data_IF_347991400043
#
_entry.id   IF_347991400043
#
_cell.length_a   1.000
_cell.length_b   1.000
_cell.length_c   1.000
_cell.angle_alpha   90.00
_cell.angle_beta   90.00
_cell.angle_gamma   90.00
#
_symmetry.space_group_name_H-M   'P 1'
#
loop_
_entity.id
_entity.type
_entity.pdbx_description
1 polymer ?
#
# COMPACT_ATOMS: atom_id res chain seq x y z
N UNK A 1 40.89 6.64 33.30
CA UNK A 1 39.34 6.99 32.93
C UNK A 1 39.30 7.26 31.45
N UNK A 2 39.20 6.70 30.23
CA UNK A 2 39.78 7.01 28.98
C UNK A 2 38.93 5.69 28.36
N UNK A 3 37.65 5.86 28.07
CA UNK A 3 36.77 4.80 27.44
C UNK A 3 35.54 6.14 27.16
N UNK A 4 35.17 6.33 25.97
CA UNK A 4 33.57 6.79 25.57
C UNK A 4 34.04 8.15 24.91
N UNK A 5 34.58 8.16 23.42
CA UNK A 5 33.80 9.25 23.01
C UNK A 5 34.06 8.80 21.32
N UNK A 6 34.84 7.82 20.70
CA UNK A 6 34.78 7.34 19.28
C UNK A 6 33.64 6.38 18.95
N UNK A 7 32.60 5.75 19.71
CA UNK A 7 31.68 4.54 19.03
C UNK A 7 30.48 5.78 18.24
N UNK A 8 30.11 6.74 19.18
CA UNK A 8 28.64 7.64 18.29
C UNK A 8 28.94 8.25 17.16
N UNK A 9 30.41 8.74 16.92
CA UNK A 9 30.36 9.38 15.88
C UNK A 9 30.79 8.04 14.44
N UNK A 10 31.11 6.72 14.78
CA UNK A 10 31.43 5.75 13.63
C UNK A 10 30.39 5.35 13.41
N UNK A 11 29.12 5.71 14.69
CA UNK A 11 27.67 5.08 14.17
C UNK A 11 26.84 5.72 13.55
N UNK A 12 27.12 7.15 13.51
CA UNK A 12 26.13 8.31 13.02
C UNK A 12 26.54 8.33 11.58
N UNK A 13 27.96 7.78 11.43
CA UNK A 13 28.14 7.81 10.06
C UNK A 13 27.88 6.75 9.48
N UNK A 14 27.71 5.36 10.13
CA UNK A 14 27.22 3.89 9.35
C UNK A 14 25.67 4.28 9.42
N UNK A 15 25.11 4.71 9.93
CA UNK A 15 23.33 4.77 9.78
C UNK A 15 23.45 6.10 8.90
N UNK A 16 23.90 7.44 8.97
CA UNK A 16 23.99 7.99 7.56
C UNK A 16 24.62 7.57 6.27
N UNK A 17 25.87 6.46 6.40
CA UNK A 17 25.82 5.94 5.28
C UNK A 17 24.61 4.84 4.73
N UNK A 18 24.37 3.87 5.63
CA UNK A 18 22.99 3.53 5.39
C UNK A 18 21.69 3.81 5.40
N UNK A 19 21.62 4.35 5.62
CA UNK A 19 20.51 6.07 5.47
C UNK A 19 20.64 6.71 4.01
N UNK A 20 21.75 6.98 3.21
CA UNK A 20 22.04 7.30 2.19
C UNK A 20 21.92 6.41 1.10
N UNK A 21 22.90 4.99 1.85
CA UNK A 21 22.53 3.78 0.63
C UNK A 21 20.95 3.19 0.79
N UNK A 22 19.85 3.69 1.36
CA UNK A 22 18.46 3.17 1.53
C UNK A 22 17.84 4.37 0.68
N UNK A 23 18.66 5.52 0.91
CA UNK A 23 17.89 6.55 0.24
C UNK A 23 18.60 7.25 -1.42
N UNK A 24 19.47 6.13 -1.85
CA UNK A 24 20.55 6.07 -3.38
C UNK A 24 19.26 5.94 -3.97
N UNK A 25 18.83 6.82 -4.55
CA UNK A 25 18.42 7.63 -5.75
C UNK A 25 17.03 6.50 -6.54
N UNK A 26 15.88 6.99 -6.09
CA UNK A 26 14.71 7.07 -7.13
C UNK A 26 15.18 8.53 -7.90
N UNK A 27 16.01 8.59 -8.30
CA UNK A 27 16.57 9.66 -9.28
C UNK A 27 15.66 9.76 -10.75
N UNK A 28 15.09 10.73 -10.91
CA UNK A 28 14.61 11.41 -12.22
C UNK A 28 16.00 11.65 -13.40
N UNK A 29 15.49 11.25 -15.08
CA UNK A 29 16.18 11.02 -15.92
C UNK A 29 17.02 9.98 -16.35
N UNK A 30 16.16 9.53 -17.72
CA UNK A 30 16.47 8.39 -18.43
C UNK A 30 16.17 7.25 -18.13
N UNK A 31 15.53 6.78 -18.98
CA UNK A 31 14.60 5.25 -19.02
C UNK A 31 15.82 4.01 -18.10
N UNK A 32 15.78 4.02 -17.23
CA UNK A 32 16.20 2.65 -15.63
C UNK A 32 14.96 2.54 -15.03
N UNK A 33 14.67 1.39 -15.25
CA UNK A 33 14.27 0.32 -14.25
C UNK A 33 14.07 0.89 -13.01
N UNK A 34 13.07 1.24 -12.12
CA UNK A 34 13.56 1.77 -11.02
C UNK A 34 12.99 0.48 -10.01
N UNK A 35 13.97 -0.14 -9.11
CA UNK A 35 13.64 -1.15 -8.71
C UNK A 35 14.13 -0.71 -7.31
N UNK A 36 13.44 -1.18 -6.23
CA UNK A 36 13.49 -0.49 -4.75
C UNK A 36 12.75 -1.27 -3.85
N UNK A 37 13.78 -1.45 -2.57
CA UNK A 37 13.34 -2.73 -1.70
C UNK A 37 12.24 -1.91 -0.94
N UNK A 38 11.62 -0.66 -0.70
CA UNK A 38 10.82 -0.25 -0.15
C UNK A 38 10.55 1.11 -0.98
N UNK A 39 9.00 1.54 -1.58
CA UNK A 39 8.58 2.54 -1.95
C UNK A 39 8.18 3.81 -1.37
N UNK A 40 8.96 4.77 -0.95
CA UNK A 40 9.10 5.58 -0.09
C UNK A 40 8.69 7.30 -0.96
N UNK A 41 8.93 7.91 0.25
CA UNK A 41 7.89 9.29 -0.28
C UNK A 41 8.94 10.33 -1.63
N UNK A 42 10.42 9.45 -1.69
CA UNK A 42 11.44 10.37 -2.63
C UNK A 42 11.13 9.32 -4.32
N UNK A 43 10.61 8.66 -4.11
CA UNK A 43 10.32 7.83 -5.17
C UNK A 43 9.39 8.22 -6.35
N UNK A 44 9.83 8.19 -7.81
CA UNK A 44 8.47 8.54 -8.92
C UNK A 44 6.99 8.02 -8.51
N UNK A 45 6.14 8.94 -8.64
CA UNK A 45 4.57 8.58 -8.57
C UNK A 45 4.73 7.50 -9.76
N UNK A 46 3.43 6.40 -9.65
CA UNK A 46 3.26 5.74 -10.29
C UNK A 46 3.12 4.40 -9.41
N UNK A 47 3.04 3.73 -10.48
CA UNK A 47 2.57 1.88 -10.12
C UNK A 47 3.74 0.86 -9.93
N UNK A 48 3.36 0.50 -8.81
CA UNK A 48 4.97 -0.54 -8.36
C UNK A 48 4.73 -1.76 -7.96
N UNK A 49 4.87 -3.04 -8.70
CA UNK A 49 4.77 -4.27 -8.69
C UNK A 49 5.66 -4.78 -7.52
N UNK A 50 5.36 -5.37 -6.90
CA UNK A 50 6.48 -6.27 -6.08
C UNK A 50 6.96 -7.71 -6.54
N UNK A 51 8.51 -7.88 -7.07
CA UNK A 51 9.17 -8.74 -7.88
C UNK A 51 9.18 -9.80 -6.40
N UNK A 52 8.68 -11.06 -6.53
CA UNK A 52 9.34 -11.93 -5.54
C UNK A 52 10.84 -12.43 -5.77
N UNK A 53 11.10 -12.92 -6.64
CA UNK A 53 11.71 -13.53 -6.92
C UNK A 53 13.29 -12.20 -6.64
N UNK A 54 13.36 -10.71 -6.60
CA UNK A 54 14.46 -9.93 -6.25
C UNK A 54 14.17 -9.27 -4.80
N UNK A 55 12.81 -9.68 -4.30
CA UNK A 55 12.21 -9.47 -3.08
C UNK A 55 12.54 -8.10 -3.50
N UNK A 56 11.75 -7.20 -4.08
CA UNK A 56 12.04 -5.68 -4.39
C UNK A 56 10.47 -5.65 -5.82
N UNK A 57 10.53 -3.67 -5.11
CA UNK A 57 9.83 -3.20 -5.71
C UNK A 57 10.08 -2.57 -7.21
N UNK A 58 9.23 -2.89 -8.09
CA UNK A 58 9.75 -2.57 -9.99
C UNK A 58 8.46 -1.52 -10.37
N UNK A 59 8.97 -0.35 -10.01
CA UNK A 59 7.92 0.65 -11.25
C UNK A 59 7.60 0.08 -12.29
N UNK A 60 6.51 -0.17 -12.61
CA UNK A 60 5.98 -0.53 -14.05
C UNK A 60 5.61 0.90 -14.87
N UNK A 61 5.23 1.35 -14.47
CA UNK A 61 4.16 2.65 -15.04
C UNK A 61 4.14 3.62 -14.47
N UNK A 62 4.50 4.66 -15.10
CA UNK A 62 4.04 6.16 -15.07
C UNK A 62 3.27 7.16 -15.35
N UNK A 63 3.17 7.02 -16.87
CA UNK A 63 2.26 7.52 -18.06
C UNK A 63 1.22 6.32 -18.48
N UNK A 64 0.52 6.83 -18.65
CA UNK A 64 -0.63 6.04 -19.47
C UNK A 64 -2.40 5.61 -18.84
N UNK A 65 -3.06 4.63 -19.01
CA UNK A 65 -4.01 4.09 -18.54
C UNK A 65 -3.70 3.55 -16.76
N UNK A 66 -4.86 3.67 -15.97
CA UNK A 66 -4.97 3.04 -14.78
C UNK A 66 -4.57 1.60 -14.79
N UNK A 67 -4.19 1.48 -13.73
CA UNK A 67 -4.01 -0.41 -13.32
C UNK A 67 -5.09 -1.00 -13.41
N UNK A 68 -5.17 -1.97 -14.25
CA UNK A 68 -6.18 -3.07 -14.62
C UNK A 68 -6.16 -4.38 -13.50
N UNK A 69 -6.92 -4.35 -12.60
CA UNK A 69 -6.91 -5.49 -11.66
C UNK A 69 -7.36 -7.07 -12.69
N UNK A 70 -6.17 -7.94 -12.75
CA UNK A 70 -5.85 -8.79 -13.85
C UNK A 70 -4.97 -8.71 -14.46
N UNK A 71 -4.41 -7.55 -14.81
CA UNK A 71 -3.34 -7.27 -16.18
C UNK A 71 -2.11 -7.71 -16.20
N UNK A 72 -1.45 -8.44 -14.24
CA UNK A 72 -0.57 -9.35 -14.54
C UNK A 72 -1.31 -11.17 -14.03
N UNK A 73 -2.59 -11.20 -14.70
CA UNK A 73 -2.78 -12.29 -14.65
C UNK A 73 -3.67 -12.86 -13.37
N UNK A 74 -4.37 -14.06 -13.26
CA UNK A 74 -5.42 -14.18 -12.34
C UNK A 74 -4.87 -14.53 -10.96
N UNK A 75 -5.80 -13.94 -9.63
CA UNK A 75 -5.04 -14.28 -8.47
C UNK A 75 -5.13 -13.28 -7.57
N UNK A 76 -5.21 -13.12 -5.95
CA UNK A 76 -5.26 -12.17 -5.66
C UNK A 76 -4.45 -10.69 -5.17
N UNK A 77 -5.02 -9.99 -5.39
CA UNK A 77 -4.00 -8.74 -5.99
C UNK A 77 -4.81 -7.91 -4.84
N UNK A 78 -3.37 -7.51 -4.07
CA UNK A 78 -3.31 -6.32 -2.91
C UNK A 78 -2.66 -5.32 -3.28
N UNK A 79 -3.64 -4.07 -3.37
CA UNK A 79 -3.40 -2.73 -3.63
C UNK A 79 -3.19 -1.88 -2.57
N UNK A 80 -2.13 -1.08 -2.07
CA UNK A 80 -2.02 -0.10 -1.60
C UNK A 80 -2.12 0.80 -2.25
N UNK A 81 -3.16 2.28 -2.19
CA UNK A 81 -3.01 3.37 -2.54
C UNK A 81 -2.17 4.22 -1.37
N UNK A 82 -1.03 4.73 -2.03
CA UNK A 82 -0.39 5.82 -0.68
C UNK A 82 0.18 7.13 -1.50
N UNK A 83 0.22 8.03 -0.59
CA UNK A 83 0.24 9.23 -0.94
C UNK A 83 1.52 9.93 -0.04
N UNK A 84 2.34 10.77 -1.10
CA UNK A 84 3.89 11.01 -0.26
C UNK A 84 3.30 12.23 0.79
N UNK A 85 2.80 12.66 1.01
CA UNK A 85 2.80 13.90 1.87
C UNK A 85 1.69 13.68 2.86
N UNK A 86 1.06 12.26 2.77
CA UNK A 86 -0.17 11.31 4.14
C UNK A 86 0.34 11.12 5.02
N UNK A 87 0.23 11.96 6.64
CA UNK A 87 1.01 10.96 7.60
C UNK A 87 0.67 9.60 7.74
N UNK A 88 -0.54 9.82 7.36
CA UNK A 88 -1.58 8.47 8.04
C UNK A 88 -0.76 7.08 6.94
N UNK A 89 -0.58 7.35 5.63
CA UNK A 89 0.13 6.24 4.85
C UNK A 89 1.67 6.16 5.49
N UNK A 90 2.93 6.93 5.68
CA UNK A 90 3.82 6.87 6.61
C UNK A 90 3.36 6.22 7.59
N UNK A 91 2.59 6.51 8.56
CA UNK A 91 2.37 5.33 9.87
C UNK A 91 2.08 3.76 9.11
N UNK A 92 1.21 4.17 8.29
CA UNK A 92 1.07 2.29 7.39
C UNK A 92 2.18 1.71 7.14
N UNK A 93 2.95 2.42 6.31
CA UNK A 93 4.21 1.48 5.91
C UNK A 93 5.22 1.15 7.10
N UNK A 94 4.91 1.48 8.56
CA UNK A 94 5.41 0.82 9.16
C UNK A 94 4.86 -0.41 9.98
N UNK A 95 3.38 -0.97 8.96
CA UNK A 95 2.90 -2.50 8.96
C UNK A 95 2.95 -2.36 8.14
N UNK A 96 2.72 -2.19 6.84
CA UNK A 96 2.75 -2.67 5.63
C UNK A 96 4.18 -3.45 5.20
N UNK A 97 5.37 -2.34 5.46
CA UNK A 97 6.80 -3.25 5.35
C UNK A 97 7.07 -4.61 6.07
N UNK A 98 7.04 -4.40 7.25
CA UNK A 98 6.96 -5.72 8.36
C UNK A 98 6.35 -6.75 7.80
N UNK A 99 4.79 -6.65 7.52
CA UNK A 99 4.30 -7.75 6.96
C UNK A 99 4.41 -8.36 5.25
N UNK A 100 5.02 -6.83 4.39
CA UNK A 100 6.07 -7.82 3.53
C UNK A 100 6.80 -8.35 3.75
N UNK A 101 7.82 -8.39 4.32
CA UNK A 101 9.37 -9.07 4.56
C UNK A 101 8.51 -10.17 5.48
N UNK A 102 7.73 -10.68 6.08
CA UNK A 102 7.51 -11.71 6.64
C UNK A 102 6.35 -12.64 6.52
N UNK A 103 5.32 -12.01 5.69
CA UNK A 103 4.25 -12.51 5.33
C UNK A 103 3.76 -12.76 4.16
N UNK A 104 3.71 -11.72 3.66
CA UNK A 104 3.02 -11.55 2.13
C UNK A 104 4.64 -11.95 0.96
N UNK A 105 5.34 -12.61 0.89
CA UNK A 105 6.70 -12.64 0.17
C UNK A 105 5.92 -14.59 0.09
N UNK A 106 5.63 -15.47 1.27
CA UNK A 106 5.42 -16.78 1.17
C UNK A 106 3.55 -17.00 0.23
N UNK A 107 2.69 -16.03 0.61
CA UNK A 107 1.34 -16.20 -0.24
C UNK A 107 1.35 -16.27 -1.64
N UNK A 108 1.26 -17.74 -2.21
CA UNK A 108 1.40 -17.34 -3.29
C UNK A 108 0.15 -17.38 -4.44
N UNK A 109 0.14 -17.20 -5.14
CA UNK A 109 -0.68 -16.61 -6.17
C UNK A 109 -1.29 -15.79 -5.86
N UNK A 110 -0.66 -14.38 -4.74
CA UNK A 110 -0.68 -12.69 -5.08
C UNK A 110 0.19 -12.11 -5.64
N UNK A 111 -0.28 -11.09 -5.97
CA UNK A 111 0.11 -9.94 -6.76
C UNK A 111 -0.33 -8.32 -5.59
N UNK A 112 0.90 -8.03 -5.02
CA UNK A 112 1.68 -7.05 -4.30
C UNK A 112 1.50 -5.56 -5.12
N UNK A 113 1.27 -4.47 -5.14
CA UNK A 113 1.30 -3.45 -5.64
C UNK A 113 0.79 -2.12 -5.00
N UNK A 114 1.70 -1.29 -5.38
CA UNK A 114 1.65 0.07 -4.45
C UNK A 114 1.21 1.30 -6.00
N UNK A 115 0.21 2.07 -5.31
CA UNK A 115 0.10 3.10 -6.55
C UNK A 115 -0.05 4.53 -5.63
N UNK A 116 1.45 4.72 -5.71
CA UNK A 116 1.82 5.96 -5.68
C UNK A 116 1.96 7.30 -5.72
N UNK A 117 1.51 8.51 -5.56
CA UNK A 117 1.10 9.87 -5.47
C UNK A 117 1.97 10.57 -4.72
N UNK A 118 1.59 12.16 -4.81
CA UNK A 118 1.65 12.73 -3.69
C UNK A 118 0.76 13.15 -2.70
N UNK A 119 -0.67 14.16 -3.78
CA UNK A 119 -1.85 13.99 -2.98
C UNK A 119 -3.23 13.55 -3.86
N UNK A 120 -3.21 12.46 -3.50
CA UNK A 120 -4.28 11.37 -4.69
C UNK A 120 -4.37 11.63 -5.95
N UNK A 121 -5.43 11.89 -6.98
CA UNK A 121 -5.07 11.94 -8.26
C UNK A 121 -5.33 13.29 -8.66
N UNK A 122 -5.67 14.41 -7.46
CA UNK A 122 -5.24 15.82 -7.59
C UNK A 122 -4.03 16.51 -7.79
N UNK A 123 -3.01 16.08 -7.30
CA UNK A 123 -1.62 16.30 -7.28
C UNK A 123 -0.76 14.87 -7.42
N UNK A 124 -0.66 14.61 -8.51
CA UNK A 124 0.08 13.35 -9.25
C UNK A 124 0.73 13.46 -10.15
N UNK A 125 2.31 13.45 -10.27
CA UNK A 125 2.79 13.11 -11.59
C UNK A 125 2.62 12.09 -12.26
N UNK A 126 2.54 10.99 -12.12
CA UNK A 126 1.91 9.67 -12.52
C UNK A 126 0.62 10.28 -13.37
N UNK A 127 0.56 10.00 -14.48
CA UNK A 127 -0.59 10.17 -14.96
C UNK A 127 -1.64 8.70 -14.93
N UNK A 128 -0.83 7.54 -14.51
CA UNK A 128 -1.08 6.30 -14.65
C UNK A 128 -2.09 5.97 -13.48
N UNK A 129 -1.03 6.17 -12.46
CA UNK A 129 -1.28 6.40 -10.87
C UNK A 129 -2.65 7.75 -10.74
N UNK A 130 -2.34 8.57 -11.14
CA UNK A 130 -3.72 9.38 -10.90
C UNK A 130 -5.18 8.55 -11.58
N UNK A 131 -5.41 8.33 -12.44
CA UNK A 131 -6.39 7.53 -13.45
C UNK A 131 -6.48 6.17 -12.38
N UNK A 132 -5.63 5.55 -11.62
CA UNK A 132 -5.66 4.53 -10.68
C UNK A 132 -6.37 4.59 -9.75
N UNK A 133 -6.52 5.86 -9.04
CA UNK A 133 -6.79 6.47 -8.17
C UNK A 133 -8.51 6.79 -7.93
N UNK A 134 -8.53 7.57 -9.53
CA UNK A 134 -10.27 7.85 -10.16
C UNK A 134 -10.95 6.58 -10.18
N UNK A 135 -10.07 5.82 -11.15
CA UNK A 135 -10.86 4.30 -11.41
C UNK A 135 -11.31 3.50 -10.17
N UNK A 136 -10.64 3.32 -9.04
CA UNK A 136 -11.24 2.32 -7.67
C UNK A 136 -11.75 3.75 -6.83
N UNK A 137 -12.21 4.95 -7.20
CA UNK A 137 -12.58 5.97 -6.34
C UNK A 137 -12.18 6.32 -4.95
N UNK A 138 -11.16 6.20 -5.14
CA UNK A 138 -10.68 6.15 -3.85
C UNK A 138 -10.01 7.70 -3.29
N UNK A 139 -11.06 8.00 -1.92
CA UNK A 139 -10.74 9.60 -1.62
C UNK A 139 -10.12 9.32 -0.49
N UNK A 140 -10.07 8.42 0.44
CA UNK A 140 -9.32 8.73 1.51
C UNK A 140 -7.91 7.78 1.50
N UNK A 141 -6.74 8.19 2.41
CA UNK A 141 -5.27 6.72 2.00
C UNK A 141 -4.48 7.37 3.17
N UNK A 142 -4.39 5.94 3.81
CA UNK A 142 -3.91 4.60 2.72
C UNK A 142 -5.35 4.25 2.71
N UNK A 143 -5.49 3.29 1.63
CA UNK A 143 -6.34 2.04 1.21
C UNK A 143 -6.00 1.12 0.40
N UNK A 144 -6.44 -0.06 1.34
CA UNK A 144 -6.00 -1.18 0.66
C UNK A 144 -7.19 -2.06 -0.13
N UNK A 145 -7.08 -2.12 -1.08
CA UNK A 145 -8.03 -2.34 -1.90
C UNK A 145 -7.53 -3.81 -2.61
N UNK A 146 -8.52 -5.06 -2.29
CA UNK A 146 -8.00 -6.45 -1.88
C UNK A 146 -9.38 -7.09 -3.36
N UNK A 147 -8.41 -7.47 -4.29
CA UNK A 147 -9.68 -7.81 -5.31
C UNK A 147 -9.15 -9.50 -5.72
N UNK A 148 -10.09 -10.07 -6.21
CA UNK A 148 -9.74 -11.81 -6.54
C UNK A 148 -10.18 -11.41 -7.84
N UNK A 149 -9.42 -11.93 -8.97
CA UNK A 149 -9.48 -12.98 -10.10
C UNK A 149 -9.90 -14.06 -10.40
N UNK A 150 -10.63 -14.03 -11.58
CA UNK A 150 -10.88 -15.65 -12.30
C UNK A 150 -10.94 -15.49 -13.24
N UNK A 151 -10.08 -16.09 -14.50
CA UNK A 151 -10.85 -16.27 -16.06
C UNK A 151 -10.28 -14.58 -16.60
N UNK A 152 -9.85 -14.21 -15.85
CA UNK A 152 -9.53 -12.33 -16.56
C UNK A 152 -10.44 -11.26 -15.59
N UNK A 153 -11.64 -11.78 -14.68
CA UNK A 153 -12.35 -11.12 -14.79
C UNK A 153 -12.44 -11.18 -13.01
N UNK A 154 -12.83 -9.66 -12.17
CA UNK A 154 -12.94 -9.45 -10.77
C UNK A 154 -14.00 -10.08 -10.29
N UNK A 155 -14.12 -11.42 -9.50
CA UNK A 155 -14.96 -12.19 -8.74
C UNK A 155 -15.25 -11.34 -7.40
N UNK A 156 -14.49 -10.72 -6.62
CA UNK A 156 -14.70 -10.29 -5.54
C UNK A 156 -13.38 -9.29 -5.09
N UNK A 157 -14.49 -8.16 -4.59
CA UNK A 157 -13.25 -6.89 -3.88
C UNK A 157 -13.61 -6.92 -2.34
N UNK A 158 -12.65 -6.36 -1.73
CA UNK A 158 -12.62 -5.60 -0.60
C UNK A 158 -11.93 -4.56 -0.11
N UNK A 159 -12.57 -3.22 0.23
CA UNK A 159 -11.46 -2.09 0.43
C UNK A 159 -11.69 -1.49 1.96
N UNK A 160 -10.04 -1.45 2.31
CA UNK A 160 -10.19 -1.03 3.85
C UNK A 160 -10.05 0.25 3.70
N UNK A 161 -10.46 1.39 3.82
CA UNK A 161 -10.05 2.61 4.56
C UNK A 161 -8.92 3.17 5.67
N UNK A 162 -8.06 3.72 5.81
CA UNK A 162 -7.35 4.28 6.83
C UNK A 162 -6.05 2.76 7.00
N UNK A 163 -5.28 2.78 8.34
CA UNK A 163 -4.52 2.43 8.35
C UNK A 163 -4.85 0.77 9.16
N UNK A 164 -4.12 -0.19 8.57
CA UNK A 164 -4.40 -1.55 8.73
C UNK A 164 -2.89 -1.77 9.94
N UNK A 165 -3.09 -2.22 11.02
CA UNK A 165 -2.15 -2.48 11.86
C UNK A 165 -1.74 -3.71 11.02
N UNK A 166 -0.57 -4.15 11.88
CA UNK A 166 0.13 -5.16 11.33
C UNK A 166 -0.79 -6.70 11.85
N UNK A 167 -1.68 -6.85 12.81
CA UNK A 167 -2.30 -7.73 13.17
C UNK A 167 -3.50 -8.07 12.18
N UNK A 168 -3.92 -6.31 11.67
CA UNK A 168 -5.05 -6.60 11.15
C UNK A 168 -4.51 -6.94 9.53
N UNK A 169 -3.27 -6.75 8.94
CA UNK A 169 -3.10 -7.46 7.57
C UNK A 169 -3.15 -8.40 7.45
N UNK A 170 -2.37 -9.35 9.03
CA UNK A 170 -2.27 -10.79 8.91
C UNK A 170 -3.29 -11.67 9.33
N UNK A 171 -4.37 -10.70 9.69
CA UNK A 171 -6.16 -11.45 9.51
C UNK A 171 -6.88 -10.93 8.19
N UNK A 172 -6.44 -9.99 7.30
CA UNK A 172 -7.10 -9.46 6.07
C UNK A 172 -6.85 -10.41 4.96
N UNK A 173 -5.25 -10.19 4.87
CA UNK A 173 -4.72 -10.58 3.52
C UNK A 173 -4.47 -11.65 2.99
N UNK A 174 -3.69 -12.87 4.23
CA UNK A 174 -3.76 -14.13 3.95
C UNK A 174 -4.95 -14.93 3.63
N UNK A 175 -6.20 -14.95 3.95
CA UNK A 175 -7.46 -15.55 4.09
C UNK A 175 -8.06 -14.60 2.89
N UNK A 176 -7.80 -13.73 2.55
CA UNK A 176 -8.87 -13.27 1.37
C UNK A 176 -8.76 -14.00 0.37
N UNK A 177 -7.88 -14.88 -0.49
CA UNK A 177 -7.78 -15.96 -1.27
C UNK A 177 -9.03 -16.70 -1.30
N UNK A 178 -9.00 -16.99 0.00
CA UNK A 178 -10.48 -18.37 0.37
C UNK A 178 -11.52 -17.49 0.25
N UNK A 179 -11.60 -16.00 1.11
CA UNK A 179 -13.09 -15.65 0.90
C UNK A 179 -13.21 -15.22 -0.92
N UNK A 180 -12.34 -15.30 -1.55
CA UNK A 180 -12.66 -14.92 -3.03
C UNK A 180 -13.41 -16.11 -3.77
N UNK A 181 -12.75 -17.31 -3.13
CA UNK A 181 -12.78 -18.58 -3.64
C UNK A 181 -14.88 -18.99 -3.52
N UNK A 182 -14.80 -18.58 -2.07
CA UNK A 182 -16.59 -19.24 -1.42
C UNK A 182 -16.88 -17.75 -1.94
N UNK A 183 -17.00 -16.66 -2.62
CA UNK A 183 -17.54 -15.70 -3.07
C UNK A 183 -17.99 -16.18 -4.55
N UNK A 184 -16.82 -16.37 -5.07
CA UNK A 184 -16.88 -17.23 -6.18
C UNK A 184 -18.53 -18.10 -6.75
N UNK A 185 -18.21 -18.71 -5.60
CA UNK A 185 -19.09 -19.89 -5.06
C UNK A 185 -20.88 -19.58 -4.77
N UNK A 186 -20.67 -18.06 -5.06
CA UNK A 186 -22.15 -17.70 -4.40
C UNK A 186 -22.57 -17.64 -3.11
N UNK A 187 -21.25 -18.30 -2.26
CA UNK A 187 -21.09 -18.20 -0.70
C UNK A 187 -21.24 -16.37 0.29
N UNK A 188 -22.43 -16.38 0.76
CA UNK A 188 -22.27 -15.17 1.80
C UNK A 188 -20.89 -15.07 2.51
N UNK A 189 -20.30 -13.72 2.23
CA UNK A 189 -18.53 -13.44 2.71
C UNK A 189 -18.51 -12.10 3.24
N UNK A 190 -17.96 -12.38 4.19
CA UNK A 190 -18.00 -11.25 5.27
C UNK A 190 -16.52 -10.84 5.27
N UNK A 191 -16.11 -9.32 5.68
CA UNK A 191 -14.70 -8.89 5.92
C UNK A 191 -14.55 -8.92 7.00
N UNK A 192 -13.17 -9.46 7.25
CA UNK A 192 -12.56 -9.95 9.05
C UNK A 192 -12.96 -8.34 9.62
N UNK A 193 -12.89 -7.87 9.61
CA UNK A 193 -13.10 -6.09 9.96
C UNK A 193 -14.19 -5.52 9.24
N UNK A 194 -15.18 -5.42 10.43
CA UNK A 194 -16.33 -4.94 9.97
C UNK A 194 -16.68 -3.34 10.36
N UNK A 195 -16.00 -3.27 11.65
CA UNK A 195 -16.47 -2.15 12.37
C UNK A 195 -15.33 -1.18 12.54
N UNK A 196 -14.70 -0.59 11.38
CA UNK A 196 -14.27 0.98 11.60
C UNK A 196 -15.67 1.74 11.11
N UNK A 197 -16.43 2.04 11.91
CA UNK A 197 -16.90 3.12 11.58
C UNK A 197 -15.74 3.78 12.52
N UNK A 198 -15.17 5.07 12.31
CA UNK A 198 -14.28 5.37 13.00
C UNK A 198 -15.09 5.83 13.95
N UNK A 199 -14.07 6.44 15.69
CA UNK A 199 -14.88 6.69 16.68
C UNK A 199 -15.39 8.13 16.35
N UNK A 200 -14.75 8.67 15.50
CA UNK A 200 -14.66 10.18 15.14
C UNK A 200 -16.25 10.30 14.03
N UNK A 201 -16.30 9.72 12.82
CA UNK A 201 -17.69 8.92 12.22
C UNK A 201 -18.79 8.85 12.79
N UNK A 202 -18.63 8.18 14.39
CA UNK A 202 -19.39 7.57 15.22
C UNK A 202 -20.05 8.64 15.94
N UNK A 203 -19.26 9.44 16.26
CA UNK A 203 -19.07 10.79 17.88
C UNK A 203 -19.30 11.83 16.37
N UNK A 204 -19.70 12.09 15.15
CA UNK A 204 -20.30 13.00 14.06
C UNK A 204 -21.53 12.63 13.92
N UNK A 205 -22.18 11.32 13.74
CA UNK A 205 -23.07 10.99 13.91
C UNK A 205 -24.09 11.29 15.11
N UNK A 206 -23.27 10.93 16.25
CA UNK A 206 -23.95 10.81 17.51
C UNK A 206 -24.23 12.35 17.71
N UNK A 207 -22.82 13.03 17.44
CA UNK A 207 -23.50 15.05 17.19
C UNK A 207 -24.36 15.58 16.73
N UNK A 208 -24.80 15.15 15.27
CA UNK A 208 -25.75 15.69 14.14
C UNK A 208 -26.90 14.89 15.34
N UNK A 209 -27.17 13.70 15.30
CA UNK A 209 -28.54 13.58 16.25
C UNK A 209 -28.96 14.14 17.44
N UNK A 210 -27.80 14.52 17.98
CA UNK A 210 -27.95 15.14 19.27
C UNK A 210 -28.21 16.55 19.33
N UNK A 211 -27.65 17.08 18.36
CA UNK A 211 -28.63 18.77 18.27
C UNK A 211 -27.45 19.63 18.96
N UNK A 212 -25.84 19.25 18.72
CA UNK A 212 -24.65 19.94 19.52
C UNK A 212 -24.23 20.26 18.63
N UNK A 213 -24.79 21.55 18.26
CA UNK A 213 -23.43 22.37 17.46
C UNK A 213 -22.64 23.41 18.02
N UNK A 214 -21.24 23.40 17.94
CA UNK A 214 -20.23 25.03 18.51
C UNK A 214 -20.46 25.72 17.07
#
# INVERSE_FOLDING_TARGET
MGGERIEDKELAELLEKKAKELMRKCSNGTQREVIVKKVVTDCPHGIYVYDRESEAWRLIRVEGKHFEVGELGDGAYVVYFDNTKCPACRKYDLYWYPFMETTAKTLNGYYFIIILCEWFAGRCRSSAAAATFKHYKVVASPTTLLAYVVDGKTVYTEKYEGVLTLEELLKVVPSFKERGERARKGERVEPPLKDKVSKDELLELLRKLLGLRL
#
